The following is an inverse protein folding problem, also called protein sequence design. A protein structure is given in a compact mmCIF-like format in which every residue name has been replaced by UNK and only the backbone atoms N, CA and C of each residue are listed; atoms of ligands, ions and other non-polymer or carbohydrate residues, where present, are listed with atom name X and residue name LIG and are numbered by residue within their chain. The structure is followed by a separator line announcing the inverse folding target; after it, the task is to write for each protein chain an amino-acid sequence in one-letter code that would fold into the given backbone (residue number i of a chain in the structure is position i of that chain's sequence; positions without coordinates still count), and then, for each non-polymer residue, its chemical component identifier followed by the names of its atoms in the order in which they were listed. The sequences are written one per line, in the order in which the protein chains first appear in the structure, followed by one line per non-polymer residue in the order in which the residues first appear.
data_IF_136196935102
#
_entry.id   IF_136196935102
#
_cell.length_a   1.000
_cell.length_b   1.000
_cell.length_c   1.000
_cell.angle_alpha   90.00
_cell.angle_beta   90.00
_cell.angle_gamma   90.00
#
_symmetry.space_group_name_H-M   'P 1'
#
loop_
_entity.id
_entity.type
_entity.pdbx_description
1 polymer ?
#
# COMPACT_ATOMS: atom_id res chain seq x y z
N UNK A 1 -16.87 32.37 -15.78
CA UNK A 1 -16.82 30.70 -16.20
C UNK A 1 -17.31 29.63 -15.70
N UNK A 2 -17.72 28.60 -16.38
CA UNK A 2 -17.34 27.40 -14.86
C UNK A 2 -16.21 26.80 -14.09
N UNK A 3 -16.70 26.63 -13.28
CA UNK A 3 -15.00 25.82 -12.38
C UNK A 3 -14.87 24.52 -13.52
N UNK A 4 -13.61 24.57 -13.45
CA UNK A 4 -12.47 23.48 -13.91
C UNK A 4 -13.24 22.07 -13.32
N UNK A 5 -13.11 20.93 -14.02
CA UNK A 5 -13.14 19.14 -13.06
C UNK A 5 -11.64 19.25 -12.62
N UNK A 6 -11.70 18.49 -11.96
CA UNK A 6 -11.16 17.81 -11.74
C UNK A 6 -10.78 15.88 -11.18
N UNK A 7 -11.01 15.57 -11.89
CA UNK A 7 -10.98 14.03 -12.42
C UNK A 7 -10.06 13.41 -12.22
N UNK A 8 -10.16 11.97 -11.74
CA UNK A 8 -9.33 11.25 -11.80
C UNK A 8 -9.62 9.69 -11.88
N UNK A 9 -8.66 9.49 -12.90
CA UNK A 9 -8.29 7.95 -13.93
C UNK A 9 -7.50 6.63 -13.05
N UNK A 10 -8.06 5.60 -12.91
CA UNK A 10 -7.21 4.64 -12.36
C UNK A 10 -7.35 3.47 -13.29
N UNK A 11 -6.34 2.82 -13.14
CA UNK A 11 -6.22 1.44 -13.99
C UNK A 11 -6.93 0.18 -13.43
N UNK A 12 -7.27 0.33 -12.22
CA UNK A 12 -8.58 -0.14 -11.08
C UNK A 12 -8.85 0.31 -10.17
N UNK A 13 -10.24 0.05 -9.60
CA UNK A 13 -11.02 0.46 -8.28
C UNK A 13 -11.20 -0.33 -7.67
N UNK A 14 -10.57 -0.54 -6.43
CA UNK A 14 -10.89 -1.67 -5.42
C UNK A 14 -11.16 -1.30 -4.15
N UNK A 15 -11.74 -2.12 -3.42
CA UNK A 15 -12.27 -2.15 -1.93
C UNK A 15 -10.65 -2.79 -1.23
N UNK A 16 -10.47 -1.71 -0.25
CA UNK A 16 -8.75 -2.17 0.67
C UNK A 16 -7.44 -1.66 0.06
N UNK A 17 -7.64 -1.31 -1.12
CA UNK A 17 -6.74 -1.07 -2.28
C UNK A 17 -6.11 0.82 -1.75
N UNK A 18 -4.98 0.95 -1.39
CA UNK A 18 -4.53 2.40 -1.44
C UNK A 18 -4.65 3.29 -1.91
N UNK A 19 -4.34 2.59 -3.58
CA UNK A 19 -4.62 4.20 -4.65
C UNK A 19 -6.24 4.29 -4.64
N UNK A 20 -6.92 3.36 -4.37
CA UNK A 20 -8.37 3.86 -4.73
C UNK A 20 -8.97 4.82 -3.59
N UNK A 21 -8.27 4.11 -2.31
CA UNK A 21 -8.92 5.43 -0.73
C UNK A 21 -8.07 6.65 -1.27
N UNK A 22 -6.93 6.53 -1.63
CA UNK A 22 -6.54 8.23 -2.01
C UNK A 22 -7.25 8.69 -3.20
N UNK A 23 -7.69 8.22 -4.33
CA UNK A 23 -8.45 8.99 -4.99
C UNK A 23 -9.96 9.27 -4.34
N UNK A 24 -10.37 8.94 -3.80
CA UNK A 24 -11.77 8.70 -2.69
C UNK A 24 -11.44 10.12 -1.69
N UNK A 25 -10.22 9.85 -1.29
CA UNK A 25 -9.92 11.46 -0.08
C UNK A 25 -9.39 12.74 -1.44
N UNK A 26 -8.97 12.51 -2.49
CA UNK A 26 -8.67 13.42 -2.96
C UNK A 26 -10.28 14.17 -3.58
N UNK A 27 -10.89 13.45 -4.23
CA UNK A 27 -12.50 13.67 -4.94
C UNK A 27 -13.08 14.26 -3.70
N UNK A 28 -13.09 13.98 -2.74
CA UNK A 28 -14.11 14.09 -1.57
C UNK A 28 -13.62 15.79 -1.39
N UNK A 29 -11.98 16.08 -0.96
CA UNK A 29 -11.27 17.49 -1.05
C UNK A 29 -11.46 18.54 -1.62
N UNK A 30 -11.29 17.85 -3.22
CA UNK A 30 -11.94 18.50 -4.39
C UNK A 30 -13.62 19.10 -4.38
N UNK A 31 -14.24 18.04 -4.05
CA UNK A 31 -15.72 18.66 -4.04
C UNK A 31 -16.20 19.21 -2.60
N UNK A 32 -15.50 19.13 -1.51
CA UNK A 32 -15.25 20.15 -0.50
C UNK A 32 -14.85 22.04 -1.22
N UNK A 33 -14.19 21.79 -2.05
CA UNK A 33 -13.65 23.26 -2.40
C UNK A 33 -14.55 23.56 -3.36
N UNK A 34 -15.47 22.88 -3.99
CA UNK A 34 -16.40 23.29 -4.77
C UNK A 34 -16.18 22.86 -6.60
N UNK A 35 -15.05 21.81 -6.36
CA UNK A 35 -14.82 21.68 -7.96
C UNK A 35 -16.09 20.47 -8.36
N UNK A 36 -16.51 20.03 -8.96
CA UNK A 36 -16.44 18.61 -9.66
C UNK A 36 -15.65 17.95 -9.86
N UNK A 37 -15.90 16.95 -9.13
CA UNK A 37 -15.03 15.37 -9.06
C UNK A 37 -15.18 14.37 -9.31
N UNK A 38 -14.78 13.29 -10.30
CA UNK A 38 -15.25 12.02 -10.45
C UNK A 38 -14.42 11.37 -10.74
N UNK A 39 -14.17 9.66 -10.12
CA UNK A 39 -13.47 8.93 -10.16
C UNK A 39 -13.44 7.96 -11.36
N UNK A 40 -12.53 7.95 -12.32
CA UNK A 40 -12.99 7.54 -13.69
C UNK A 40 -12.25 5.54 -13.96
N UNK A 41 -12.59 4.55 -14.15
CA UNK A 41 -11.62 3.33 -13.90
C UNK A 41 -12.63 2.44 -15.61
N UNK A 42 -11.43 1.18 -15.98
CA UNK A 42 -12.43 0.32 -16.86
C UNK A 42 -13.34 -0.20 -15.50
N UNK A 43 -14.33 -0.68 -16.52
CA UNK A 43 -15.56 -1.19 -15.54
C UNK A 43 -15.35 -3.30 -15.10
N UNK A 44 -14.13 -3.25 -16.34
CA UNK A 44 -13.51 -4.98 -15.56
C UNK A 44 -12.60 -4.87 -14.45
N UNK A 45 -12.58 -3.61 -14.05
CA UNK A 45 -11.48 -3.64 -13.19
C UNK A 45 -11.76 -3.02 -11.72
N UNK A 46 -13.23 -2.81 -11.32
CA UNK A 46 -13.66 -2.19 -10.95
C UNK A 46 -14.57 -3.36 -9.93
N UNK A 47 -14.56 -3.04 -8.35
CA UNK A 47 -15.04 -3.83 -7.59
C UNK A 47 -16.31 -3.54 -7.45
N UNK A 48 -17.31 -4.90 -7.26
CA UNK A 48 -18.81 -4.73 -7.90
C UNK A 48 -19.23 -3.56 -6.30
N UNK A 49 -18.90 -3.64 -5.25
CA UNK A 49 -19.22 -3.01 -4.50
C UNK A 49 -19.10 -1.25 -4.95
N UNK A 50 -18.21 -1.16 -5.77
CA UNK A 50 -17.80 0.26 -5.85
C UNK A 50 -18.62 0.80 -7.73
N UNK A 51 -18.97 0.24 -8.26
CA UNK A 51 -19.72 0.33 -9.39
C UNK A 51 -20.32 1.46 -9.35
N UNK A 52 -21.35 1.81 -8.63
CA UNK A 52 -22.16 3.21 -8.23
C UNK A 52 -20.81 4.18 -7.67
N UNK A 53 -19.82 3.86 -7.75
CA UNK A 53 -19.14 5.14 -6.90
C UNK A 53 -18.47 5.93 -7.86
N UNK A 54 -18.01 4.90 -9.20
CA UNK A 54 -16.90 5.42 -10.58
C UNK A 54 -17.56 5.30 -11.66
N UNK A 55 -17.53 5.92 -12.36
CA UNK A 55 -17.96 5.99 -14.01
C UNK A 55 -16.86 5.40 -14.97
N UNK A 56 -17.36 5.09 -16.03
CA UNK A 56 -16.71 4.44 -17.30
C UNK A 56 -15.33 5.34 -17.84
N UNK A 57 -14.25 4.62 -18.04
CA UNK A 57 -13.37 5.44 -18.84
C UNK A 57 -13.97 5.71 -20.12
N UNK A 58 -14.67 5.06 -20.54
CA UNK A 58 -15.52 5.40 -22.35
C UNK A 58 -16.18 7.09 -21.78
N UNK A 59 -16.83 7.33 -20.79
CA UNK A 59 -17.72 8.43 -20.64
C UNK A 59 -16.94 9.78 -20.06
N UNK A 60 -15.23 9.57 -20.17
CA UNK A 60 -14.21 10.49 -19.88
C UNK A 60 -14.20 11.61 -20.87
N UNK A 61 -14.48 12.72 -20.52
CA UNK A 61 -14.70 13.77 -21.75
C UNK A 61 -13.90 14.76 -21.24
N UNK A 62 -12.47 14.94 -20.48
CA UNK A 62 -11.81 16.44 -20.28
C UNK A 62 -11.44 17.24 -21.10
N UNK A 63 -11.85 18.67 -21.34
CA UNK A 63 -12.04 19.35 -21.66
C UNK A 63 -10.70 20.29 -21.45
N UNK A 64 -9.74 21.50 -21.95
CA UNK A 64 -8.81 22.37 -21.79
C UNK A 64 -8.71 23.09 -20.60
N UNK A 65 -9.87 23.05 -20.28
CA UNK A 65 -10.00 23.85 -19.08
C UNK A 65 -9.89 22.97 -17.55
N UNK A 66 -10.33 21.68 -17.76
CA UNK A 66 -9.98 20.40 -16.76
C UNK A 66 -8.97 20.11 -16.19
N UNK A 67 -8.69 19.29 -15.33
CA UNK A 67 -7.68 18.74 -14.92
C UNK A 67 -7.82 17.11 -14.49
N UNK A 68 -6.88 16.57 -15.30
CA UNK A 68 -6.77 15.02 -15.20
C UNK A 68 -5.74 14.62 -14.31
N UNK A 69 -6.46 13.64 -13.50
CA UNK A 69 -5.37 13.57 -11.98
C UNK A 69 -5.66 11.51 -12.43
N UNK A 70 -4.38 11.36 -13.29
CA UNK A 70 -4.21 9.97 -13.64
C UNK A 70 -3.29 9.25 -12.34
N UNK A 71 -3.68 8.16 -11.75
CA UNK A 71 -2.95 7.08 -10.39
C UNK A 71 -2.21 5.96 -11.34
N UNK A 72 -0.87 6.43 -11.68
CA UNK A 72 0.03 5.50 -12.47
C UNK A 72 0.92 4.16 -11.02
N UNK A 73 0.18 2.90 -11.73
CA UNK A 73 1.07 2.14 -10.96
C UNK A 73 0.88 0.70 -11.87
N UNK A 74 0.17 1.12 -13.27
CA UNK A 74 0.36 -0.12 -14.55
C UNK A 74 0.34 0.72 -15.41
N UNK A 75 0.43 -0.01 -16.55
CA UNK A 75 0.17 0.76 -17.91
C UNK A 75 -1.41 0.11 -18.08
N UNK A 76 -2.07 1.05 -18.38
CA UNK A 76 -3.80 0.42 -18.83
C UNK A 76 -4.14 1.12 -19.39
N UNK A 77 -5.85 0.93 -20.26
CA UNK A 77 -6.39 1.90 -20.84
C UNK A 77 -6.79 3.01 -20.21
N UNK A 78 -6.47 3.31 -18.94
CA UNK A 78 -6.73 4.31 -18.03
C UNK A 78 -5.77 5.69 -18.74
N UNK A 79 -4.13 4.72 -18.93
CA UNK A 79 -3.30 6.01 -19.50
C UNK A 79 -3.15 5.89 -20.92
N UNK A 80 -4.17 5.63 -21.88
CA UNK A 80 -4.47 5.88 -22.86
C UNK A 80 -5.79 6.94 -22.95
N UNK A 81 -6.35 6.85 -22.17
CA UNK A 81 -7.35 7.44 -22.45
C UNK A 81 -6.73 8.94 -21.71
N UNK A 82 -6.47 9.00 -20.36
CA UNK A 82 -5.49 10.12 -19.78
C UNK A 82 -4.90 11.02 -20.88
N UNK A 83 -3.97 10.32 -21.38
CA UNK A 83 -2.85 10.52 -22.36
C UNK A 83 -3.69 11.50 -23.85
N UNK A 84 -4.63 10.77 -24.42
CA UNK A 84 -5.45 11.29 -25.79
C UNK A 84 -6.49 12.60 -24.88
N UNK A 85 -6.47 13.25 -23.97
CA UNK A 85 -7.45 13.82 -23.03
C UNK A 85 -6.69 15.28 -23.47
N UNK A 86 -7.84 15.82 -23.70
CA UNK A 86 -7.48 17.71 -23.70
C UNK A 86 -6.99 18.11 -22.33
N UNK A 87 -7.26 17.75 -21.83
CA UNK A 87 -7.09 18.05 -20.23
C UNK A 87 -5.94 18.70 -19.46
N UNK A 88 -5.58 19.41 -19.04
CA UNK A 88 -4.24 19.45 -18.15
C UNK A 88 -4.30 18.43 -17.32
N UNK A 89 -2.90 17.79 -17.64
CA UNK A 89 -2.56 17.07 -16.98
C UNK A 89 -1.41 16.63 -15.47
N UNK A 90 -1.83 15.70 -14.72
CA UNK A 90 -1.09 15.63 -13.34
C UNK A 90 -1.20 14.01 -13.28
N UNK A 91 0.33 13.46 -13.54
CA UNK A 91 0.55 11.87 -12.88
C UNK A 91 0.90 12.00 -11.55
N UNK A 92 0.04 11.11 -10.80
CA UNK A 92 0.14 10.76 -9.55
C UNK A 92 1.35 8.87 -9.81
N UNK A 93 2.53 9.12 -9.44
CA UNK A 93 3.12 8.05 -9.16
C UNK A 93 2.98 7.52 -8.20
N UNK A 94 2.71 6.01 -8.12
CA UNK A 94 2.40 4.98 -6.88
C UNK A 94 3.22 3.79 -7.00
N UNK A 95 4.63 3.76 -7.67
CA UNK A 95 5.84 3.00 -8.02
C UNK A 95 5.06 1.78 -8.70
N UNK A 96 6.33 1.01 -9.54
CA UNK A 96 5.92 0.16 -10.35
C UNK A 96 6.85 -0.88 -9.53
N UNK A 97 6.15 -1.97 -9.01
CA UNK A 97 7.32 -3.20 -9.15
C UNK A 97 8.00 -3.70 -10.23
N UNK A 98 9.48 -3.62 -9.77
CA UNK A 98 10.29 -4.40 -10.34
C UNK A 98 9.94 -5.54 -11.13
N UNK A 99 9.88 -5.76 -12.16
CA UNK A 99 9.37 -7.24 -12.88
C UNK A 99 9.53 -8.86 -12.68
N UNK A 100 11.10 -8.07 -12.18
CA UNK A 100 11.99 -9.72 -11.58
C UNK A 100 11.77 -10.01 -10.67
N UNK A 101 10.96 -9.64 -9.86
CA UNK A 101 10.19 -10.45 -8.87
C UNK A 101 9.14 -11.65 -9.30
N UNK A 102 8.17 -11.03 -10.36
CA UNK A 102 7.39 -11.88 -11.03
C UNK A 102 7.86 -12.96 -11.72
N UNK A 103 8.97 -12.97 -12.55
CA UNK A 103 9.73 -14.08 -13.55
C UNK A 103 9.34 -15.60 -12.81
N UNK A 104 8.89 -16.10 -13.81
CA UNK A 104 8.52 -17.66 -13.03
C UNK A 104 7.57 -17.65 -12.44
N UNK A 105 7.00 -16.99 -11.78
CA UNK A 105 5.65 -16.62 -10.92
C UNK A 105 4.37 -16.35 -12.12
N UNK A 106 4.94 -15.42 -12.60
CA UNK A 106 3.51 -14.84 -13.28
C UNK A 106 4.54 -13.80 -14.43
N UNK A 107 5.09 -14.58 -15.35
CA UNK A 107 5.55 -13.88 -16.39
C UNK A 107 4.61 -13.13 -17.25
N UNK A 108 3.53 -12.92 -17.63
CA UNK A 108 2.22 -11.78 -18.44
C UNK A 108 2.39 -10.63 -17.22
N UNK A 109 2.20 -10.73 -15.80
CA UNK A 109 2.58 -9.98 -14.93
C UNK A 109 3.88 -8.98 -15.09
N UNK A 110 4.62 -9.60 -14.95
CA UNK A 110 6.26 -9.15 -15.28
C UNK A 110 6.46 -8.54 -16.78
N UNK A 111 6.09 -9.46 -17.84
CA UNK A 111 5.58 -7.93 -18.51
C UNK A 111 5.19 -7.23 -18.70
N UNK A 112 4.02 -6.65 -18.45
CA UNK A 112 3.05 -5.90 -18.35
C UNK A 112 3.54 -4.90 -17.30
N UNK A 113 4.54 -4.99 -16.62
CA UNK A 113 4.96 -4.23 -15.71
C UNK A 113 6.53 -3.96 -16.01
N UNK A 114 7.15 -4.56 -16.69
CA UNK A 114 8.04 -4.48 -17.63
C UNK A 114 7.77 -2.98 -18.66
N UNK A 115 6.72 -3.06 -19.51
CA UNK A 115 5.50 -2.52 -20.64
C UNK A 115 5.37 -0.79 -19.62
N UNK A 116 4.93 -1.13 -18.70
CA UNK A 116 4.50 -0.11 -17.41
C UNK A 116 6.03 1.07 -17.26
N UNK A 117 7.04 0.12 -16.39
CA UNK A 117 7.85 1.18 -16.47
C UNK A 117 9.10 1.45 -17.26
N UNK A 118 8.56 1.01 -18.88
CA UNK A 118 9.24 1.68 -20.33
C UNK A 118 8.64 3.05 -20.55
N UNK A 119 7.09 2.92 -20.58
CA UNK A 119 6.22 3.99 -20.99
C UNK A 119 5.91 5.20 -19.79
N UNK A 120 6.07 4.64 -18.70
CA UNK A 120 5.79 5.93 -17.62
C UNK A 120 6.76 7.24 -18.09
N UNK A 121 8.02 7.38 -18.44
CA UNK A 121 8.49 8.36 -18.67
C UNK A 121 8.18 9.24 -19.60
N UNK A 122 7.33 8.91 -20.56
CA UNK A 122 6.30 9.56 -22.22
C UNK A 122 4.97 9.92 -21.16
N UNK A 123 4.39 8.86 -20.56
CA UNK A 123 3.01 9.62 -19.76
C UNK A 123 3.77 10.73 -19.14
N UNK A 124 4.81 11.09 -18.66
CA UNK A 124 5.00 11.99 -17.41
C UNK A 124 5.39 13.60 -18.13
N UNK A 125 6.69 12.50 -19.50
CA UNK A 125 6.44 13.93 -20.63
C UNK A 125 5.55 14.66 -20.82
N UNK A 126 4.14 13.65 -20.98
CA UNK A 126 3.23 14.88 -21.60
C UNK A 126 1.98 15.45 -20.62
N UNK A 127 2.51 15.28 -18.89
CA UNK A 127 1.72 15.90 -17.78
C UNK A 127 2.53 17.31 -18.03
N UNK A 128 1.76 18.20 -17.04
CA UNK A 128 2.64 19.70 -16.62
C UNK A 128 3.00 19.43 -15.15
N UNK A 129 2.57 18.31 -14.74
CA UNK A 129 3.07 17.65 -13.43
C UNK A 129 3.22 16.76 -12.88
N UNK A 130 4.38 15.78 -12.34
CA UNK A 130 4.41 14.68 -11.36
C UNK A 130 4.16 14.68 -10.32
N UNK A 131 3.62 14.14 -9.69
CA UNK A 131 4.01 13.54 -8.04
C UNK A 131 4.23 12.24 -7.79
N UNK A 132 4.58 11.83 -6.68
CA UNK A 132 5.07 10.68 -6.55
C UNK A 132 4.98 10.64 -5.30
N UNK A 133 4.57 9.38 -4.32
CA UNK A 133 3.70 8.95 -2.77
C UNK A 133 4.43 8.80 -2.16
N UNK A 134 6.14 8.78 -2.28
CA UNK A 134 7.11 8.71 -1.28
C UNK A 134 8.46 9.61 -1.90
N UNK A 135 9.48 10.21 -1.36
CA UNK A 135 10.82 10.66 -2.00
C UNK A 135 11.52 8.95 -3.05
N UNK A 136 11.71 8.13 -2.32
CA UNK A 136 12.07 6.66 -3.06
C UNK A 136 11.12 6.55 -4.31
N UNK A 137 9.79 7.03 -4.19
CA UNK A 137 9.11 6.77 -5.60
C UNK A 137 9.35 8.10 -6.80
N UNK A 138 10.01 9.19 -5.79
CA UNK A 138 9.90 10.53 -6.92
C UNK A 138 11.55 9.91 -7.80
N UNK A 139 12.52 9.53 -7.07
CA UNK A 139 13.84 8.99 -7.02
C UNK A 139 13.55 8.18 -8.36
N UNK A 140 12.80 6.58 -8.21
CA UNK A 140 12.80 5.69 -9.06
C UNK A 140 12.04 6.28 -10.45
N UNK A 141 11.01 7.27 -10.39
CA UNK A 141 10.23 8.22 -11.74
C UNK A 141 11.54 8.46 -12.83
N UNK A 142 12.04 9.70 -11.75
CA UNK A 142 13.31 10.23 -12.07
C UNK A 142 14.55 9.12 -12.80
N UNK A 143 14.76 8.05 -12.27
CA UNK A 143 15.38 6.94 -12.97
C UNK A 143 14.99 6.18 -14.36
N UNK A 144 13.54 6.05 -14.03
CA UNK A 144 13.15 5.98 -15.32
C UNK A 144 12.72 6.93 -16.17
N UNK A 145 13.35 8.28 -16.38
CA UNK A 145 13.68 9.41 -17.46
C UNK A 145 12.26 10.64 -17.06
N UNK A 146 11.48 10.34 -16.02
CA UNK A 146 10.72 11.67 -15.65
C UNK A 146 11.29 12.45 -14.29
N UNK A 147 11.97 13.33 -15.13
CA UNK A 147 12.46 14.37 -13.60
C UNK A 147 11.37 15.10 -13.02
N UNK A 148 11.92 15.58 -11.75
CA UNK A 148 11.17 16.59 -11.36
C UNK A 148 9.60 16.06 -10.79
N UNK A 149 9.06 15.01 -10.25
CA UNK A 149 8.23 15.20 -9.45
C UNK A 149 7.87 15.80 -7.84
N UNK A 150 6.81 16.14 -7.74
CA UNK A 150 6.72 16.67 -6.35
C UNK A 150 6.45 15.87 -5.54
N UNK A 151 7.18 15.41 -4.41
CA UNK A 151 6.69 14.38 -3.39
C UNK A 151 5.36 14.74 -2.75
N UNK A 152 3.98 13.74 -2.74
CA UNK A 152 3.00 13.89 -2.01
C UNK A 152 2.81 12.34 -1.73
N UNK A 153 3.17 12.14 -0.07
CA UNK A 153 2.99 10.86 0.06
C UNK A 153 1.46 10.66 0.32
N UNK A 154 0.51 9.00 0.23
CA UNK A 154 -0.10 8.80 0.46
C UNK A 154 -1.32 9.27 1.59
N UNK A 155 -2.68 9.90 1.49
CA UNK A 155 -3.08 10.43 2.47
C UNK A 155 -3.61 9.42 3.22
N UNK A 156 -2.84 9.58 4.62
CA UNK A 156 -3.62 8.28 5.63
C UNK A 156 -4.96 9.08 5.62
N UNK A 157 -5.93 7.71 6.46
CA UNK A 157 -7.66 7.84 6.98
C UNK A 157 -7.72 6.90 7.93
N UNK A 158 -7.64 7.52 9.12
CA UNK A 158 -8.27 6.82 10.36
C UNK A 158 -9.69 6.16 10.51
N UNK A 159 -10.65 6.95 10.02
CA UNK A 159 -11.80 6.64 9.46
C UNK A 159 -12.09 4.50 9.40
N UNK A 160 -11.51 4.11 8.65
CA UNK A 160 -11.68 2.66 8.21
C UNK A 160 -11.02 1.94 9.36
N UNK A 161 -10.29 2.64 9.95
CA UNK A 161 -9.52 1.56 10.87
C UNK A 161 -9.78 2.02 12.29
N UNK A 162 -10.99 3.03 12.80
CA UNK A 162 -11.65 2.96 13.90
C UNK A 162 -12.63 2.36 13.87
N UNK A 163 -13.31 1.15 12.88
CA UNK A 163 -14.08 0.61 12.49
C UNK A 163 -14.46 -0.70 14.16
N UNK A 164 -15.53 -1.01 14.20
CA UNK A 164 -15.68 -1.86 15.53
C UNK A 164 -14.94 -3.15 15.01
N UNK A 165 -14.55 -3.99 15.80
CA UNK A 165 -13.76 -5.01 15.11
C UNK A 165 -14.57 -6.22 14.79
N UNK A 166 -14.22 -7.29 14.09
CA UNK A 166 -15.25 -8.18 13.52
C UNK A 166 -15.33 -9.23 15.02
N UNK A 167 -16.19 -9.56 15.28
CA UNK A 167 -16.44 -10.21 16.76
C UNK A 167 -16.14 -11.59 16.85
N UNK A 168 -17.02 -12.25 15.27
CA UNK A 168 -16.33 -13.82 14.90
C UNK A 168 -15.22 -14.06 14.80
N UNK A 169 -14.46 -13.40 14.30
CA UNK A 169 -12.89 -13.72 13.71
C UNK A 169 -12.46 -13.24 15.25
N UNK A 170 -12.55 -12.44 16.17
CA UNK A 170 -12.06 -11.92 17.39
C UNK A 170 -12.26 -13.09 18.29
N UNK A 171 -13.18 -13.70 18.59
CA UNK A 171 -13.75 -14.85 19.24
C UNK A 171 -12.87 -15.90 18.63
N UNK A 172 -12.65 -16.52 17.30
CA UNK A 172 -12.37 -17.76 16.51
C UNK A 172 -10.13 -17.13 16.97
N UNK A 173 -9.93 -16.30 17.31
CA UNK A 173 -8.58 -15.92 17.27
C UNK A 173 -7.66 -15.59 18.77
N UNK A 174 -8.59 -15.81 19.71
CA UNK A 174 -8.75 -15.47 21.29
C UNK A 174 -7.78 -16.49 21.75
N UNK A 175 -6.94 -17.16 21.31
CA UNK A 175 -5.85 -18.24 21.77
C UNK A 175 -4.85 -17.20 22.50
N UNK A 176 -4.28 -17.61 23.61
CA UNK A 176 -3.12 -16.95 24.26
C UNK A 176 -1.63 -16.99 23.36
N UNK A 177 -1.86 -16.47 22.44
CA UNK A 177 -0.50 -17.16 21.36
C UNK A 177 -0.01 -15.85 21.14
N UNK A 178 1.35 -16.04 20.71
CA UNK A 178 1.96 -14.37 20.55
C UNK A 178 1.96 -14.69 18.73
N UNK A 179 1.23 -13.61 18.18
CA UNK A 179 0.76 -13.37 17.25
C UNK A 179 1.76 -12.44 16.19
N UNK A 180 2.08 -12.94 15.12
CA UNK A 180 2.87 -12.05 14.11
C UNK A 180 1.50 -11.98 13.37
N UNK A 181 1.95 -10.77 12.60
CA UNK A 181 1.32 -10.36 11.63
C UNK A 181 1.85 -9.81 10.26
N UNK A 182 1.35 -9.75 9.15
CA UNK A 182 1.96 -9.29 8.37
C UNK A 182 0.39 -9.29 6.82
N UNK A 183 0.22 -8.07 6.82
CA UNK A 183 -0.83 -7.72 5.66
C UNK A 183 -0.51 -7.31 4.62
N UNK A 184 -0.83 -7.54 3.43
CA UNK A 184 -0.35 -7.25 2.13
C UNK A 184 -0.78 -8.46 1.03
N UNK A 185 -1.17 -8.43 -0.41
CA UNK A 185 -0.90 -9.03 -1.37
C UNK A 185 -0.05 -9.86 -1.00
N UNK A 186 -0.17 -11.31 -1.34
CA UNK A 186 0.78 -12.66 -0.85
C UNK A 186 1.75 -12.27 -2.32
N UNK A 187 2.84 -11.61 -2.57
CA UNK A 187 3.47 -11.37 -4.08
C UNK A 187 4.23 -11.65 -3.37
N UNK A 188 5.18 -11.84 -4.54
CA UNK A 188 7.20 -12.24 -4.41
C UNK A 188 7.72 -11.17 -3.99
N UNK A 189 7.51 -9.74 -4.44
CA UNK A 189 8.09 -8.51 -4.08
C UNK A 189 7.87 -8.30 -2.42
N UNK A 190 7.52 -9.19 -1.41
CA UNK A 190 6.78 -9.03 -0.38
C UNK A 190 7.78 -10.45 0.76
N UNK A 191 8.48 -11.23 -0.02
CA UNK A 191 8.90 -12.02 0.46
C UNK A 191 8.69 -12.59 1.94
N UNK A 192 7.18 -13.12 1.60
CA UNK A 192 6.46 -13.76 2.71
C UNK A 192 7.58 -14.95 2.96
N UNK A 193 8.07 -15.68 1.58
CA UNK A 193 9.23 -17.01 2.30
C UNK A 193 10.23 -17.00 3.63
N UNK A 194 10.77 -15.35 3.71
CA UNK A 194 11.40 -15.37 4.35
C UNK A 194 11.20 -14.64 5.66
N UNK A 195 9.65 -14.32 5.69
CA UNK A 195 9.12 -14.22 6.97
C UNK A 195 8.54 -15.94 7.88
N UNK A 196 8.15 -16.30 6.91
CA UNK A 196 7.78 -17.85 6.87
C UNK A 196 8.98 -18.88 7.66
N UNK A 197 10.21 -18.93 6.94
CA UNK A 197 11.20 -19.44 7.18
C UNK A 197 11.75 -18.31 8.83
N UNK A 198 11.73 -17.29 9.00
CA UNK A 198 12.06 -16.70 10.34
C UNK A 198 10.62 -16.84 11.73
N UNK A 199 9.70 -17.25 11.37
CA UNK A 199 8.71 -17.90 11.88
C UNK A 199 8.75 -19.29 12.50
N UNK A 200 9.47 -20.25 11.48
CA UNK A 200 9.94 -21.53 11.71
C UNK A 200 10.47 -21.87 12.42
N UNK A 201 11.84 -20.53 12.65
CA UNK A 201 12.57 -20.92 13.66
C UNK A 201 12.54 -20.20 15.04
N UNK A 202 11.46 -18.98 14.94
CA UNK A 202 10.94 -18.29 15.90
C UNK A 202 10.18 -19.60 16.62
N UNK A 203 8.74 -20.32 16.23
CA UNK A 203 8.24 -21.27 17.04
C UNK A 203 8.82 -22.19 17.23
N UNK A 204 9.56 -22.81 16.48
CA UNK A 204 10.71 -24.24 16.88
C UNK A 204 11.35 -24.23 18.48
N UNK A 205 12.51 -22.76 18.17
CA UNK A 205 13.56 -22.78 19.27
C UNK A 205 13.49 -21.75 20.18
N UNK A 206 12.32 -20.78 19.92
CA UNK A 206 12.26 -19.84 21.17
C UNK A 206 10.76 -19.49 21.23
N UNK A 207 9.40 -19.75 21.05
CA UNK A 207 8.37 -19.92 21.53
C UNK A 207 7.53 -20.43 20.48
N UNK A 208 6.94 -21.64 21.16
CA UNK A 208 6.06 -22.52 20.59
C UNK A 208 4.68 -21.91 20.99
N UNK A 209 4.41 -21.19 21.41
CA UNK A 209 3.08 -20.54 21.43
C UNK A 209 3.07 -19.36 20.83
N UNK A 210 3.21 -19.82 19.77
CA UNK A 210 3.14 -18.49 18.50
C UNK A 210 2.26 -18.67 17.20
N UNK A 211 1.90 -17.99 16.85
CA UNK A 211 1.11 -17.86 15.13
C UNK A 211 1.69 -17.06 14.45
N UNK A 212 1.44 -17.34 13.26
CA UNK A 212 1.65 -16.21 11.85
C UNK A 212 0.49 -16.02 11.27
N UNK A 213 -0.30 -14.45 11.10
CA UNK A 213 -1.19 -14.51 10.47
C UNK A 213 -0.55 -14.02 9.31
N UNK A 214 -1.05 -14.22 8.08
CA UNK A 214 -1.15 -14.10 6.56
C UNK A 214 -2.03 -13.43 6.28
N UNK A 215 -2.28 -12.05 6.31
CA UNK A 215 -3.55 -10.96 5.63
C UNK A 215 -3.30 -10.35 4.61
N UNK A 216 -4.19 -11.27 3.36
CA UNK A 216 -4.39 -10.25 2.18
C UNK A 216 -4.62 -11.52 0.51
N UNK A 217 -4.82 -10.62 -0.36
CA UNK A 217 -5.36 -11.73 -1.55
C UNK A 217 -4.18 -12.85 -1.60
N UNK A 218 -4.43 -13.79 -1.81
CA UNK A 218 -3.42 -15.01 -2.72
C UNK A 218 -3.72 -15.20 -4.45
N UNK A 219 -4.71 -14.03 -4.84
CA UNK A 219 -5.17 -14.31 -6.08
C UNK A 219 -4.49 -13.66 -6.99
N UNK A 220 -3.65 -12.56 -6.35
CA UNK A 220 -2.51 -11.86 -6.92
C UNK A 220 -1.53 -12.54 -7.77
N UNK A 221 -0.88 -14.04 -7.59
CA UNK A 221 0.06 -14.89 -7.71
C UNK A 221 -0.13 -16.43 -7.33
N UNK A 222 -0.31 -16.84 -7.72
CA UNK A 222 -1.36 -18.28 -7.22
C UNK A 222 -0.05 -19.41 -7.41
N UNK A 223 0.80 -18.88 -8.60
CA UNK A 223 2.23 -20.30 -8.29
C UNK A 223 3.10 -19.50 -7.00
N UNK A 224 2.93 -18.53 -6.97
CA UNK A 224 4.00 -17.92 -5.29
C UNK A 224 3.13 -18.59 -4.33
N UNK A 225 1.68 -18.48 -4.29
CA UNK A 225 1.03 -18.71 -2.76
C UNK A 225 0.87 -20.15 -2.94
N UNK A 226 1.17 -20.70 -4.05
CA UNK A 226 1.34 -22.38 -3.82
C UNK A 226 2.63 -23.15 -3.14
N UNK A 227 3.48 -22.17 -4.02
CA UNK A 227 4.88 -22.36 -3.17
C UNK A 227 5.41 -22.08 -1.34
N UNK A 228 4.32 -21.02 -1.22
CA UNK A 228 4.35 -20.39 -0.05
C UNK A 228 3.83 -21.64 0.67
N UNK A 229 2.50 -22.42 0.50
CA UNK A 229 1.79 -23.57 1.34
C UNK A 229 3.26 -24.45 0.94
N UNK A 230 3.49 -24.91 -0.02
CA UNK A 230 4.44 -26.05 -0.14
C UNK A 230 5.46 -25.93 1.23
N UNK A 231 6.19 -24.46 1.42
CA UNK A 231 7.10 -24.39 2.42
C UNK A 231 6.66 -24.25 3.56
N UNK A 232 5.62 -24.02 4.26
CA UNK A 232 4.86 -24.37 5.01
C UNK A 232 4.92 -25.83 5.78
N UNK A 233 4.22 -26.85 4.39
CA UNK A 233 4.50 -28.27 4.80
C UNK A 233 5.95 -28.81 4.77
N UNK A 234 6.80 -28.56 4.24
CA UNK A 234 7.83 -28.45 3.69
C UNK A 234 8.90 -28.29 5.38
N UNK A 235 8.85 -27.48 5.92
CA UNK A 235 9.02 -26.88 7.47
C UNK A 235 8.29 -27.72 8.53
N UNK A 236 7.18 -28.20 8.22
CA UNK A 236 6.44 -28.58 8.95
C UNK A 236 6.29 -27.42 9.90
N UNK A 237 5.98 -26.43 10.08
CA UNK A 237 5.74 -25.32 10.74
C UNK A 237 4.20 -24.81 11.16
N UNK A 238 3.80 -25.52 12.09
CA UNK A 238 2.36 -25.43 12.84
C UNK A 238 1.75 -23.76 13.00
N UNK A 239 0.89 -23.41 12.72
CA UNK A 239 0.05 -21.95 12.85
C UNK A 239 0.67 -21.11 12.43
N UNK A 240 0.38 -21.88 11.01
CA UNK A 240 0.85 -20.66 9.97
C UNK A 240 -0.74 -20.50 9.36
N UNK A 241 -0.79 -19.20 9.26
CA UNK A 241 -2.18 -18.84 8.94
C UNK A 241 -2.61 -18.09 7.58
N UNK A 242 -2.89 -18.39 6.78
CA UNK A 242 -3.56 -17.98 4.75
C UNK A 242 -4.94 -17.52 5.00
N UNK A 243 -5.56 -16.47 5.77
CA UNK A 243 -6.61 -15.91 5.94
C UNK A 243 -7.10 -14.89 4.63
N UNK A 244 -6.49 -14.93 3.88
CA UNK A 244 -7.54 -14.16 2.58
C UNK A 244 -7.26 -12.76 2.61
N UNK A 245 -8.28 -12.40 1.97
CA UNK A 245 -8.88 -10.70 1.96
C UNK A 245 -9.83 -10.84 3.20
N UNK A 246 -9.29 -9.60 4.13
CA UNK A 246 -9.96 -9.23 4.91
C UNK A 246 -11.30 -8.19 4.72
N UNK A 247 -12.01 -8.44 5.19
CA UNK A 247 -13.15 -6.75 5.58
C UNK A 247 -12.27 -5.61 6.31
N UNK A 248 -12.93 -4.48 5.95
CA UNK A 248 -12.47 -3.42 6.95
C UNK A 248 -12.13 -3.41 7.95
N UNK A 249 -13.43 -4.10 8.76
CA UNK A 249 -13.41 -4.43 10.31
C UNK A 249 -12.88 -5.64 10.70
N UNK A 250 -12.61 -7.24 9.52
CA UNK A 250 -11.72 -7.78 10.17
C UNK A 250 -10.15 -7.23 10.04
N UNK A 251 -10.29 -6.64 9.32
CA UNK A 251 -8.60 -6.01 9.33
C UNK A 251 -8.52 -5.31 10.69
N UNK A 252 -9.01 -4.78 11.06
CA UNK A 252 -9.16 -3.87 12.71
C UNK A 252 -9.07 -5.19 13.32
N UNK A 253 -9.58 -6.49 13.17
CA UNK A 253 -9.60 -7.33 14.59
C UNK A 253 -8.10 -7.60 14.48
N UNK A 254 -7.40 -7.60 12.89
CA UNK A 254 -6.19 -8.60 13.06
C UNK A 254 -5.18 -7.52 13.78
N UNK A 255 -5.28 -6.24 13.46
CA UNK A 255 -4.44 -5.64 13.86
C UNK A 255 -4.16 -5.52 15.39
N UNK A 256 -5.72 -5.23 16.05
CA UNK A 256 -5.86 -5.89 17.42
C UNK A 256 -5.55 -6.59 18.20
N UNK A 257 -5.33 -7.79 17.42
CA UNK A 257 -4.90 -9.43 17.91
C UNK A 257 -3.45 -9.57 18.21
N UNK A 258 -2.86 -8.30 17.12
CA UNK A 258 -1.42 -8.62 17.06
C UNK A 258 -0.69 -7.92 17.87
N UNK A 259 0.65 -8.94 18.14
CA UNK A 259 1.28 -8.55 19.16
C UNK A 259 2.88 -8.11 18.43
N UNK A 260 2.98 -8.33 17.09
CA UNK A 260 4.10 -7.91 16.16
C UNK A 260 3.38 -7.78 14.99
N UNK A 261 3.77 -6.44 14.09
CA UNK A 261 3.61 -6.69 12.90
C UNK A 261 4.67 -6.79 12.23
N UNK A 262 4.69 -7.19 11.58
CA UNK A 262 6.10 -8.45 10.56
C UNK A 262 6.01 -7.75 8.88
N UNK A 263 7.29 -7.02 7.91
CA UNK A 263 7.09 -6.66 6.96
C UNK A 263 8.40 -7.28 6.39
N UNK A 264 8.97 -8.46 5.49
CA UNK A 264 9.76 -8.85 4.97
C UNK A 264 9.81 -8.31 3.55
N UNK A 265 9.05 -7.49 3.07
CA UNK A 265 9.06 -6.87 1.57
C UNK A 265 10.60 -6.24 1.34
N UNK A 266 10.99 -6.70 0.03
CA UNK A 266 11.91 -6.47 -0.55
C UNK A 266 12.01 -5.25 -1.58
N UNK A 267 10.46 -4.72 -1.71
CA UNK A 267 10.12 -3.71 -2.28
C UNK A 267 8.95 -3.04 -2.27
N UNK A 268 8.61 -1.77 -1.51
CA UNK A 268 7.72 -0.90 -1.28
C UNK A 268 7.44 0.50 -2.13
N UNK A 269 6.73 1.08 -2.59
CA UNK A 269 6.53 2.51 -2.43
C UNK A 269 6.18 3.39 -1.38
N UNK A 270 5.35 2.79 -0.36
CA UNK A 270 5.57 3.37 0.54
C UNK A 270 5.22 2.64 1.88
N UNK A 271 3.85 1.71 1.79
CA UNK A 271 3.68 0.73 2.55
C UNK A 271 2.72 1.13 3.83
N UNK A 272 1.47 1.57 3.51
CA UNK A 272 0.46 1.53 3.89
C UNK A 272 0.19 0.80 4.90
N UNK A 273 0.04 -0.45 5.29
CA UNK A 273 -0.06 -1.33 6.12
C UNK A 273 1.22 -1.25 7.62
N UNK A 274 2.02 -0.74 7.16
CA UNK A 274 3.23 0.21 8.49
C UNK A 274 2.37 1.00 9.00
N UNK A 275 1.93 1.70 8.45
CA UNK A 275 1.08 3.20 9.01
C UNK A 275 -0.19 2.33 9.85
N UNK A 276 -1.23 1.59 9.42
CA UNK A 276 -1.40 1.23 9.63
C UNK A 276 -1.86 0.48 11.06
N UNK A 277 -0.46 -0.48 11.12
CA UNK A 277 0.06 -1.19 12.17
C UNK A 277 0.06 -0.33 13.23
N UNK A 278 1.28 0.66 12.76
CA UNK A 278 1.33 2.23 14.22
C UNK A 278 0.55 2.42 14.86
N UNK A 279 -0.91 2.57 13.47
CA UNK A 279 -2.04 3.65 14.44
C UNK A 279 -2.46 2.65 15.34
N UNK A 280 -2.52 1.50 14.92
CA UNK A 280 -3.44 0.52 16.39
C UNK A 280 -2.57 0.12 17.52
N UNK A 281 -1.02 0.78 17.52
CA UNK A 281 -0.49 0.51 18.53
C UNK A 281 0.39 -0.82 18.35
N UNK A 282 0.18 -1.29 17.63
CA UNK A 282 1.62 -2.70 17.27
C UNK A 282 2.83 -2.31 16.42
N UNK A 283 3.52 -2.68 17.61
CA UNK A 283 5.16 -2.64 16.92
C UNK A 283 5.55 -3.51 15.81
N UNK A 284 6.03 -2.63 14.72
CA UNK A 284 6.41 -3.13 13.68
C UNK A 284 7.91 -3.40 13.84
N UNK A 285 7.94 -4.61 12.60
CA UNK A 285 9.12 -4.91 12.40
C UNK A 285 9.59 -4.76 10.92
N UNK A 286 10.09 -4.06 10.01
CA UNK A 286 10.22 -4.13 8.66
C UNK A 286 11.40 -4.05 8.03
N UNK A 287 11.61 -4.90 6.64
CA UNK A 287 12.85 -4.39 6.25
C UNK A 287 13.43 -3.25 5.58
N UNK A 288 14.65 -2.51 5.38
CA UNK A 288 14.58 -1.14 4.88
C UNK A 288 14.52 -1.34 3.50
N UNK A 289 13.49 -1.48 2.68
CA UNK A 289 12.74 -1.16 1.63
C UNK A 289 12.54 -0.32 0.47
N UNK A 290 12.60 0.51 -0.19
CA UNK A 290 11.70 1.12 -0.88
C UNK A 290 11.34 2.45 0.38
N UNK A 291 10.33 2.82 0.39
CA UNK A 291 9.42 3.67 0.98
C UNK A 291 9.21 3.20 2.04
N UNK A 292 9.85 1.94 2.77
CA UNK A 292 9.54 1.44 4.11
C UNK A 292 9.63 2.48 5.61
N UNK A 293 11.25 3.29 4.86
CA UNK A 293 12.08 4.28 6.26
C UNK A 293 10.90 5.46 6.20
N UNK A 294 10.54 6.02 5.02
CA UNK A 294 9.86 7.85 5.04
C UNK A 294 8.65 7.11 5.49
N UNK A 295 7.86 6.16 5.15
CA UNK A 295 6.57 5.47 6.09
C UNK A 295 6.53 5.42 7.44
N UNK A 296 7.76 4.85 8.30
CA UNK A 296 8.10 4.92 9.75
C UNK A 296 8.58 6.22 10.45
N UNK A 297 9.15 6.94 9.29
CA UNK A 297 9.68 8.06 10.02
C UNK A 297 10.34 8.05 11.17
N UNK A 298 11.38 6.88 11.30
CA UNK A 298 12.09 6.47 12.13
C UNK A 298 11.37 5.68 13.90
N UNK A 299 10.25 5.89 13.34
CA UNK A 299 9.57 4.75 14.46
C UNK A 299 9.82 3.25 14.18
N UNK A 300 9.44 2.43 15.01
CA UNK A 300 9.34 0.87 14.63
C UNK A 300 10.62 0.76 14.79
N UNK A 301 11.12 -0.84 13.94
CA UNK A 301 12.12 -1.49 14.09
C UNK A 301 12.67 -1.95 12.72
N UNK A 302 13.38 -0.63 11.76
CA UNK A 302 13.93 -1.35 10.50
C UNK A 302 15.08 -2.30 10.37
N UNK A 303 15.25 -3.05 9.56
CA UNK A 303 16.51 -4.21 9.32
C UNK A 303 17.15 -4.30 8.14
N UNK A 304 18.22 -4.91 7.96
CA UNK A 304 18.98 -4.67 6.31
C UNK A 304 18.36 -6.37 6.33
N UNK A 305 19.32 -7.04 5.84
CA UNK A 305 19.97 -8.56 5.43
C UNK A 305 19.86 -8.92 7.01
N UNK A 306 19.04 -9.97 7.30
CA UNK A 306 19.09 -10.95 8.39
C UNK A 306 18.93 -12.54 7.92
N UNK A 307 19.54 -13.25 8.38
CA UNK A 307 19.13 -14.77 8.68
C UNK A 307 17.83 -15.04 9.29
N UNK A 308 17.06 -16.15 8.59
CA UNK A 308 16.14 -16.26 9.64
C UNK A 308 16.26 -16.72 11.02
N UNK A 309 17.52 -16.77 11.96
CA UNK A 309 17.54 -17.30 13.39
C UNK A 309 17.73 -16.03 13.88
N UNK A 310 18.25 -14.56 12.89
CA UNK A 310 18.72 -13.29 13.39
C UNK A 310 16.89 -12.57 13.73
N UNK A 311 16.40 -12.65 13.02
CA UNK A 311 15.12 -12.02 12.54
C UNK A 311 13.92 -12.91 13.68
N UNK A 312 14.11 -13.72 14.06
CA UNK A 312 13.13 -14.91 14.92
C UNK A 312 13.56 -13.77 16.26
N UNK A 313 14.87 -13.65 16.32
CA UNK A 313 15.56 -13.02 18.10
C UNK A 313 15.24 -12.11 17.99
N UNK A 314 14.83 -10.93 17.10
CA UNK A 314 14.46 -9.72 17.00
C UNK A 314 12.99 -9.79 17.46
N UNK A 315 12.25 -10.75 16.70
CA UNK A 315 10.46 -11.07 17.01
C UNK A 315 10.52 -10.74 18.36
N UNK A 316 11.20 -12.27 19.27
CA UNK A 316 11.20 -12.29 20.37
C UNK A 316 11.95 -10.87 21.44
N UNK A 317 12.70 -10.21 21.36
CA UNK A 317 13.22 -9.54 21.72
C UNK A 317 11.74 -8.12 21.73
N UNK A 318 11.62 -7.56 20.27
CA UNK A 318 10.32 -6.77 20.61
C UNK A 318 8.69 -7.47 21.33
N UNK A 319 8.75 -8.76 21.42
CA UNK A 319 7.82 -9.20 21.63
C UNK A 319 7.74 -9.33 23.35
N UNK A 320 9.10 -9.89 23.98
CA UNK A 320 8.91 -10.13 24.95
C UNK A 320 9.81 -8.90 25.82
N UNK A 321 10.48 -8.08 25.82
CA UNK A 321 11.49 -6.71 26.13
C UNK A 321 10.22 -5.78 26.44
N UNK A 322 9.69 -5.48 27.61
CA UNK A 322 8.69 -4.92 27.55
C UNK A 322 8.94 -3.26 27.72
N UNK A 323 10.48 -2.80 28.11
CA UNK A 323 11.01 -1.75 27.79
C UNK A 323 11.16 -1.67 26.49
N UNK A 324 11.67 -2.22 25.64
CA UNK A 324 11.64 -2.29 24.44
C UNK A 324 10.55 -1.30 23.29
N UNK A 325 9.88 -2.47 23.83
CA UNK A 325 8.21 -2.81 23.35
C UNK A 325 7.52 -0.99 23.40
N UNK A 326 7.86 -0.80 24.39
CA UNK A 326 7.13 0.81 25.52
C UNK A 326 7.40 1.82 24.30
N UNK A 327 9.26 1.56 23.91
CA UNK A 327 9.74 2.52 23.12
C UNK A 327 9.06 2.60 21.87
N UNK A 328 9.47 1.73 21.21
CA UNK A 328 8.75 1.20 19.94
C UNK A 328 7.49 2.31 19.64
N UNK A 329 6.11 1.47 20.23
CA UNK A 329 5.20 2.68 20.49
C UNK A 329 4.82 3.41 20.74
N UNK A 330 6.06 3.96 21.44
CA UNK A 330 5.84 5.54 22.29
C UNK A 330 6.28 6.51 20.89
N UNK A 331 7.14 5.79 20.17
CA UNK A 331 8.38 6.60 18.43
C UNK A 331 6.58 6.33 17.91
N UNK A 332 6.18 4.91 17.76
CA UNK A 332 5.15 5.35 16.37
C UNK A 332 3.77 5.79 16.74
N UNK A 333 3.39 6.20 17.80
CA UNK A 333 2.33 6.99 18.44
C UNK A 333 3.13 8.36 18.04
N UNK A 334 4.19 8.58 18.10
CA UNK A 334 4.42 9.96 17.92
C UNK A 334 4.64 10.13 16.50
N UNK A 335 5.00 9.50 15.57
CA UNK A 335 4.76 9.47 14.05
C UNK A 335 3.32 9.28 12.99
N UNK A 336 2.41 8.63 14.26
CA UNK A 336 1.33 8.70 13.96
C UNK A 336 0.12 10.29 14.12
N UNK A 337 0.49 10.68 15.40
CA UNK A 337 0.12 11.81 15.44
C UNK A 337 0.79 13.11 14.08
N UNK A 338 1.67 12.75 13.54
CA UNK A 338 2.60 13.94 12.47
C UNK A 338 1.93 13.63 11.47
N UNK A 339 1.91 11.96 10.91
CA UNK A 339 0.86 11.84 9.89
C UNK A 339 -0.63 12.13 9.87
N UNK A 340 -1.45 12.22 11.13
CA UNK A 340 -2.87 12.19 11.38
C UNK A 340 -2.82 13.99 11.40
N UNK A 341 -1.89 14.73 11.53
CA UNK A 341 -1.07 16.52 11.62
C UNK A 341 -1.44 17.02 10.08
N UNK A 342 -1.15 16.17 9.35
CA UNK A 342 -0.35 16.61 8.28
C UNK A 342 -1.46 17.65 7.00
N UNK A 343 -1.05 18.78 6.94
CA UNK A 343 -2.42 19.85 6.37
C UNK A 343 -2.47 19.17 5.01
N UNK A 344 -3.08 18.83 4.93
CA UNK A 344 -3.33 17.60 3.20
C UNK A 344 -3.61 18.86 2.57
N UNK A 345 -5.18 19.30 2.47
CA UNK A 345 -5.77 19.94 1.85
C UNK A 345 -4.79 21.49 1.58
N UNK A 346 -3.81 22.23 2.68
CA UNK A 346 -2.81 23.10 2.39
C UNK A 346 -1.83 22.89 0.91
N UNK A 347 -1.43 21.38 1.01
CA UNK A 347 -0.15 20.65 0.67
C UNK A 347 -1.00 20.70 -1.01
N UNK A 348 -2.30 20.24 -0.79
CA UNK A 348 -3.02 20.33 -2.39
C UNK A 348 -3.25 21.91 -3.20
N UNK A 349 -3.58 22.87 -2.49
CA UNK A 349 -3.71 23.87 -2.74
C UNK A 349 -2.60 24.54 -3.03
N UNK A 350 -1.20 24.14 -2.10
CA UNK A 350 -0.03 24.66 -3.41
C UNK A 350 0.61 23.86 -4.37
N UNK A 351 -0.03 22.54 -4.20
CA UNK A 351 0.80 21.49 -5.92
C UNK A 351 -0.39 21.76 -6.91
N UNK A 352 -1.90 22.77 -6.60
CA UNK A 352 -2.48 23.00 -7.49
C UNK A 352 -2.83 24.55 -8.15
N UNK A 353 -1.49 25.15 -7.42
CA UNK A 353 -1.90 26.64 -7.79
C UNK A 353 -2.09 27.22 -9.23
N UNK A 354 -1.01 26.63 -9.94
CA UNK A 354 -1.20 26.63 -11.15
C UNK A 354 -2.14 26.28 -11.87
N UNK A 355 -3.24 25.18 -11.41
CA UNK A 355 -4.31 24.56 -12.02
C UNK A 355 -5.34 24.97 -11.67
N UNK A 356 -5.76 26.03 -10.79
CA UNK A 356 -6.80 26.61 -10.24
C UNK A 356 -6.81 27.92 -10.20
N UNK A 357 -7.83 28.33 -10.83
CA UNK A 357 -8.60 30.13 -10.79
C UNK A 357 -8.10 30.93 -9.34
N UNK A 358 -7.48 31.74 -10.03
CA UNK A 358 -6.91 32.73 -8.74
C UNK A 358 -8.40 33.26 -7.58
#
# INVERSE_FOLDING_TARGET
MSKPRLDQLLAGYADGDAISRQAVILRDVFRRWGYASEIFADPAHVSPTLRADCRPLTDYAGGPSDVALHHYGLASRASEVFTASKARKILIYHNITPPEFFRGFDDALAAQLAAARAQVAEVARRCETAWAVSQFDAEDLAALGAPNARVFPLVFSAAPLELTPDADLTARLTAPLTTLLCVGRLAPNKRIEDLIQAYAFYHFRINPFSRLLLVGSDRSCPRYFTMLKMLVGDLDVPNVCFEGFASPAGLVSYYKLADLFVSCSAHEGYGAPLVEAMFHGVPVIARAAGGTAEALGGAGVLYDDMQPAELAELFHRVASERTMRDQICAAQQRRIRDVLARPVEQELRALLTDFLPS
#
